data_IF_557766313863
#
_entry.id   IF_557766313863
#
_cell.length_a   1.000
_cell.length_b   1.000
_cell.length_c   1.000
_cell.angle_alpha   90.00
_cell.angle_beta   90.00
_cell.angle_gamma   90.00
#
_symmetry.space_group_name_H-M   'P 1'
#
loop_
_entity.id
_entity.type
_entity.pdbx_description
1 polymer ?
#
# COMPACT_ATOMS: atom_id res chain seq x y z
N UNK A 1 -65.49 8.64 -24.35
CA UNK A 1 -64.70 8.06 -23.46
C UNK A 1 -63.47 7.65 -24.12
N UNK A 2 -62.44 8.21 -23.55
CA UNK A 2 -61.03 8.22 -23.92
C UNK A 2 -60.31 7.95 -25.98
N UNK A 3 -60.33 9.72 -26.03
CA UNK A 3 -59.39 8.85 -27.17
C UNK A 3 -57.43 8.50 -26.78
N UNK A 4 -57.05 7.67 -26.64
CA UNK A 4 -55.79 6.78 -26.50
C UNK A 4 -55.11 7.45 -27.66
N UNK A 5 -54.11 8.56 -27.25
CA UNK A 5 -53.25 9.01 -28.18
C UNK A 5 -52.14 8.07 -28.56
N UNK A 6 -51.80 7.45 -29.45
CA UNK A 6 -50.60 7.11 -29.92
C UNK A 6 -49.66 7.74 -30.70
N UNK A 7 -48.34 7.96 -29.55
CA UNK A 7 -47.49 8.78 -29.64
C UNK A 7 -46.52 7.55 -30.48
N UNK A 8 -46.35 8.33 -32.19
CA UNK A 8 -46.19 7.79 -33.53
C UNK A 8 -44.22 7.54 -33.09
N UNK A 9 -43.83 6.55 -33.11
CA UNK A 9 -42.83 5.64 -33.15
C UNK A 9 -41.64 6.16 -32.99
N UNK A 10 -41.94 7.18 -34.27
CA UNK A 10 -40.68 8.57 -34.43
C UNK A 10 -40.61 9.85 -33.57
N UNK A 11 -41.82 10.33 -32.89
CA UNK A 11 -41.52 11.10 -31.99
C UNK A 11 -40.77 10.38 -30.56
N UNK A 12 -40.99 9.11 -30.55
CA UNK A 12 -40.26 8.71 -28.92
C UNK A 12 -38.96 8.68 -29.40
N UNK A 13 -38.59 8.05 -30.55
CA UNK A 13 -37.07 7.76 -30.86
C UNK A 13 -36.32 8.82 -31.01
N UNK A 14 -37.08 9.96 -31.36
CA UNK A 14 -36.92 11.40 -31.23
C UNK A 14 -36.10 11.68 -29.52
N UNK A 15 -37.10 11.42 -29.22
CA UNK A 15 -37.11 11.76 -27.81
C UNK A 15 -36.20 10.71 -26.48
N UNK A 16 -35.80 9.85 -27.19
CA UNK A 16 -34.72 8.79 -26.68
C UNK A 16 -33.46 9.49 -27.06
N UNK A 17 -33.15 10.26 -28.58
CA UNK A 17 -31.94 10.31 -28.67
C UNK A 17 -31.58 11.95 -28.47
N UNK A 18 -32.78 12.85 -27.71
CA UNK A 18 -32.24 13.95 -27.42
C UNK A 18 -31.51 13.74 -25.52
N UNK A 19 -32.52 12.77 -24.82
CA UNK A 19 -32.09 11.85 -23.54
C UNK A 19 -30.59 11.67 -23.78
N UNK A 20 -30.54 11.02 -24.52
CA UNK A 20 -28.99 10.41 -25.06
C UNK A 20 -27.72 11.65 -25.47
N UNK A 21 -27.94 12.43 -25.83
CA UNK A 21 -27.18 13.72 -26.39
C UNK A 21 -27.10 14.52 -24.78
N UNK A 22 -28.21 14.45 -24.23
CA UNK A 22 -28.33 15.55 -22.96
C UNK A 22 -27.28 15.23 -21.77
N UNK A 23 -27.55 13.46 -21.60
CA UNK A 23 -26.96 12.57 -20.68
C UNK A 23 -24.98 13.36 -21.10
N UNK A 24 -24.96 13.11 -22.18
CA UNK A 24 -23.33 13.33 -22.78
C UNK A 24 -23.07 14.82 -22.52
N UNK A 25 -23.95 15.61 -22.59
CA UNK A 25 -23.79 17.12 -22.49
C UNK A 25 -23.54 17.32 -21.16
N UNK A 26 -24.40 16.63 -20.35
CA UNK A 26 -24.34 16.54 -18.82
C UNK A 26 -23.52 15.83 -18.06
N UNK A 27 -22.96 15.11 -18.86
CA UNK A 27 -21.32 14.07 -18.22
C UNK A 27 -20.02 15.02 -18.54
N UNK A 28 -20.37 16.03 -19.41
CA UNK A 28 -19.72 16.94 -19.74
C UNK A 28 -19.42 17.73 -19.01
N UNK A 29 -20.33 18.55 -18.49
CA UNK A 29 -20.53 19.76 -17.52
C UNK A 29 -20.06 18.95 -16.36
N UNK A 30 -20.31 18.38 -15.41
CA UNK A 30 -19.91 17.76 -14.33
C UNK A 30 -18.26 17.54 -14.49
N UNK A 31 -17.77 17.19 -15.64
CA UNK A 31 -16.32 17.20 -15.76
C UNK A 31 -15.79 18.63 -15.60
N UNK A 32 -16.29 19.39 -15.97
CA UNK A 32 -16.13 20.82 -16.43
C UNK A 32 -15.79 21.63 -14.82
N UNK A 33 -17.03 21.28 -14.22
CA UNK A 33 -17.02 21.50 -12.65
C UNK A 33 -16.07 20.87 -11.55
N UNK A 34 -15.69 19.43 -12.00
CA UNK A 34 -14.91 19.03 -11.72
C UNK A 34 -13.19 19.48 -11.48
N UNK A 35 -12.80 19.92 -12.77
CA UNK A 35 -11.80 20.53 -13.18
C UNK A 35 -11.60 22.12 -11.84
N UNK A 36 -12.77 22.62 -12.43
CA UNK A 36 -12.85 24.25 -11.24
C UNK A 36 -12.77 23.95 -9.76
N UNK A 37 -13.73 22.38 -9.48
CA UNK A 37 -12.86 22.18 -8.02
C UNK A 37 -11.47 22.26 -7.29
N UNK A 38 -10.60 21.62 -8.42
CA UNK A 38 -9.16 20.71 -8.47
C UNK A 38 -8.43 22.18 -8.22
N UNK A 39 -9.17 23.04 -9.33
CA UNK A 39 -8.50 24.99 -9.52
C UNK A 39 -8.66 25.01 -8.26
N UNK A 40 -9.63 25.10 -7.50
CA UNK A 40 -9.93 25.38 -6.14
C UNK A 40 -9.20 25.50 -5.04
N UNK A 41 -8.63 23.81 -5.01
CA UNK A 41 -7.47 23.50 -3.98
C UNK A 41 -6.47 23.95 -4.41
N UNK A 42 -6.08 24.36 -5.42
CA UNK A 42 -4.82 24.48 -5.86
C UNK A 42 -4.56 25.94 -5.39
N UNK A 43 -5.40 26.97 -5.98
CA UNK A 43 -5.78 28.25 -5.08
C UNK A 43 -5.48 28.42 -3.81
N UNK A 44 -6.77 27.83 -2.78
CA UNK A 44 -6.65 27.71 -1.53
C UNK A 44 -5.13 27.16 -1.17
N UNK A 45 -4.38 26.31 -1.68
CA UNK A 45 -3.36 25.30 -1.01
C UNK A 45 -2.11 26.62 -1.75
N UNK A 46 -1.84 27.20 -2.63
CA UNK A 46 -0.53 27.75 -3.83
C UNK A 46 0.81 27.14 -2.51
N UNK A 47 1.34 26.95 -1.62
CA UNK A 47 2.49 26.81 -1.06
C UNK A 47 2.43 25.11 -0.83
N UNK A 48 1.56 23.98 -1.06
CA UNK A 48 1.32 22.93 -1.06
C UNK A 48 0.77 22.37 -1.94
N UNK A 49 0.11 22.63 -2.92
CA UNK A 49 -0.44 21.90 -4.02
C UNK A 49 0.10 23.11 -5.24
N UNK A 50 0.84 22.47 -6.10
CA UNK A 50 1.61 23.23 -7.60
C UNK A 50 2.22 22.21 -8.59
N UNK A 51 1.87 22.42 -9.70
CA UNK A 51 2.58 22.26 -11.14
C UNK A 51 4.21 22.32 -11.03
N UNK A 52 4.66 21.20 -11.36
CA UNK A 52 6.11 21.09 -11.24
C UNK A 52 7.03 21.96 -11.87
N UNK A 53 8.31 21.90 -12.14
CA UNK A 53 9.13 22.41 -12.69
C UNK A 53 8.62 22.18 -14.09
N UNK A 54 8.95 20.66 -14.59
CA UNK A 54 9.16 19.84 -15.50
C UNK A 54 7.80 20.12 -16.18
N UNK A 55 7.72 20.37 -17.52
CA UNK A 55 7.11 21.01 -18.24
C UNK A 55 7.07 19.19 -18.63
N UNK A 56 5.47 18.89 -19.74
CA UNK A 56 5.13 17.39 -20.33
C UNK A 56 6.31 16.74 -21.29
N UNK A 57 6.14 15.70 -21.25
CA UNK A 57 5.53 14.99 -20.47
C UNK A 57 5.89 14.45 -19.38
N UNK A 58 7.17 15.22 -18.41
CA UNK A 58 7.60 14.37 -17.55
C UNK A 58 6.87 15.75 -16.47
N UNK A 59 5.63 16.09 -16.44
CA UNK A 59 5.10 17.00 -15.44
C UNK A 59 4.31 16.48 -14.32
N UNK A 60 4.49 16.66 -13.44
CA UNK A 60 3.56 16.51 -12.06
C UNK A 60 2.98 17.67 -11.41
N UNK A 61 1.75 17.26 -10.67
CA UNK A 61 1.14 17.90 -9.54
C UNK A 61 1.88 17.47 -8.25
N UNK A 62 2.19 18.19 -7.67
CA UNK A 62 3.18 18.24 -6.59
C UNK A 62 2.12 18.36 -5.51
N UNK A 63 2.24 17.77 -4.37
CA UNK A 63 1.48 17.88 -3.14
C UNK A 63 2.39 18.09 -1.69
N UNK A 64 2.25 18.90 -0.88
CA UNK A 64 2.82 18.83 0.01
C UNK A 64 2.03 18.61 1.56
N UNK A 65 2.43 17.18 1.68
CA UNK A 65 1.02 16.69 2.97
C UNK A 65 2.83 16.53 4.36
N UNK A 66 1.72 16.39 5.40
CA UNK A 66 2.73 16.29 6.86
C UNK A 66 3.54 15.24 6.71
N UNK A 67 2.95 13.93 6.08
CA UNK A 67 3.72 12.88 6.80
C UNK A 67 4.86 12.77 5.59
N UNK A 68 4.56 13.26 4.41
CA UNK A 68 5.72 13.18 3.05
C UNK A 68 5.85 13.95 1.66
N UNK A 69 6.09 14.01 0.59
CA UNK A 69 6.07 14.87 -0.33
C UNK A 69 5.28 14.18 -1.45
N UNK A 70 4.62 14.36 -2.08
CA UNK A 70 3.78 13.38 -3.61
C UNK A 70 3.93 13.85 -4.66
N UNK A 71 4.34 12.91 -5.87
CA UNK A 71 4.30 13.50 -7.37
C UNK A 71 3.07 13.19 -7.67
N UNK A 72 2.46 13.39 -8.18
CA UNK A 72 1.38 12.52 -9.00
C UNK A 72 1.30 13.12 -10.85
N UNK A 73 1.76 11.99 -11.64
CA UNK A 73 1.93 11.91 -13.30
C UNK A 73 0.99 12.95 -13.51
N UNK A 74 1.08 13.38 -14.47
CA UNK A 74 -0.11 14.28 -15.27
C UNK A 74 0.33 13.60 -16.42
N UNK A 75 0.75 12.85 -17.00
CA UNK A 75 0.60 12.62 -18.57
C UNK A 75 -0.49 11.90 -18.63
N UNK A 76 -0.44 10.50 -17.65
CA UNK A 76 -1.14 9.52 -17.53
C UNK A 76 -2.72 10.02 -17.39
N UNK A 77 -2.95 11.13 -16.43
CA UNK A 77 -4.43 11.83 -16.53
C UNK A 77 -4.91 12.69 -17.57
N UNK A 78 -3.85 13.66 -18.35
CA UNK A 78 -4.16 14.32 -19.72
C UNK A 78 -4.47 13.33 -20.51
N UNK A 79 -3.93 12.21 -20.60
CA UNK A 79 -3.93 11.57 -21.85
C UNK A 79 -5.57 10.79 -21.61
N UNK A 80 -6.13 10.17 -20.39
CA UNK A 80 -6.96 9.56 -20.10
C UNK A 80 -8.06 10.67 -19.92
N UNK A 81 -8.29 12.08 -19.74
CA UNK A 81 -9.10 12.94 -20.35
C UNK A 81 -9.07 13.72 -21.85
N UNK A 82 -8.01 13.30 -22.72
CA UNK A 82 -7.92 13.94 -23.84
C UNK A 82 -8.71 12.40 -24.80
N UNK A 83 -8.70 10.87 -24.21
CA UNK A 83 -9.30 10.06 -25.05
C UNK A 83 -9.21 8.69 -24.07
N UNK A 84 -10.40 8.58 -23.39
CA UNK A 84 -10.74 7.77 -22.32
C UNK A 84 -11.14 6.44 -22.78
N UNK A 85 -10.82 6.11 -24.26
CA UNK A 85 -11.36 4.99 -25.13
C UNK A 85 -9.93 4.16 -25.23
N UNK A 86 -8.51 4.60 -25.04
CA UNK A 86 -7.23 4.07 -25.16
C UNK A 86 -6.99 3.08 -23.70
N UNK A 87 -6.94 1.77 -24.81
CA UNK A 87 -6.12 0.37 -23.49
C UNK A 87 -5.31 1.03 -22.63
N UNK A 88 -5.45 1.63 -21.54
CA UNK A 88 -4.50 2.41 -20.42
C UNK A 88 -4.85 1.77 -19.00
N UNK A 89 -3.80 1.37 -18.09
CA UNK A 89 -4.04 1.01 -16.87
C UNK A 89 -5.25 1.95 -16.42
N UNK A 90 -6.46 1.18 -15.47
CA UNK A 90 -7.50 1.22 -15.12
C UNK A 90 -7.38 2.14 -13.83
N UNK A 91 -7.80 3.65 -13.91
CA UNK A 91 -8.27 4.12 -12.72
C UNK A 91 -7.11 5.30 -12.51
N UNK A 92 -6.66 5.81 -11.18
CA UNK A 92 -5.62 6.74 -10.84
C UNK A 92 -4.21 6.41 -11.71
N UNK A 93 -3.45 7.27 -11.78
CA UNK A 93 -2.14 6.79 -11.54
C UNK A 93 -1.14 6.28 -10.26
N UNK A 94 -0.47 6.11 -10.31
CA UNK A 94 0.48 5.58 -9.07
C UNK A 94 1.25 6.77 -8.31
N UNK A 95 1.06 7.48 -6.91
CA UNK A 95 1.74 8.61 -7.04
C UNK A 95 3.11 8.53 -6.21
N UNK A 96 4.10 9.25 -6.84
CA UNK A 96 5.04 9.17 -5.64
C UNK A 96 5.53 9.75 -4.80
N UNK A 97 5.88 8.95 -3.94
CA UNK A 97 5.86 9.00 -2.17
C UNK A 97 7.75 9.62 -2.06
N UNK A 98 7.93 10.76 -1.29
CA UNK A 98 9.07 11.09 -1.16
C UNK A 98 9.31 11.31 0.47
N UNK A 99 10.30 11.31 0.89
CA UNK A 99 10.55 11.86 2.35
C UNK A 99 10.19 13.40 2.67
N UNK A 100 9.78 13.89 3.51
CA UNK A 100 9.47 15.71 3.68
C UNK A 100 10.38 15.70 3.88
N UNK A 101 10.31 17.36 2.82
CA UNK A 101 11.62 18.04 2.65
C UNK A 101 12.62 17.71 1.70
N UNK A 102 12.36 17.04 1.26
CA UNK A 102 13.43 15.60 0.37
C UNK A 102 13.02 15.09 -0.62
N UNK A 103 13.23 15.58 -2.29
CA UNK A 103 13.31 14.98 -3.71
C UNK A 103 14.05 13.39 -3.66
N UNK A 104 13.94 12.49 -3.92
CA UNK A 104 14.87 11.27 -4.13
C UNK A 104 14.69 10.56 -5.40
N UNK A 105 15.39 9.99 -6.03
CA UNK A 105 15.56 9.25 -7.14
C UNK A 105 14.98 8.38 -7.21
N UNK A 106 15.33 7.36 -6.29
CA UNK A 106 13.98 6.02 -5.91
C UNK A 106 13.10 6.60 -5.24
N UNK A 107 12.05 6.81 -5.22
CA UNK A 107 11.02 7.24 -4.67
C UNK A 107 10.11 5.81 -4.27
N UNK A 108 9.41 6.04 -3.57
CA UNK A 108 7.91 4.69 -3.20
C UNK A 108 7.00 4.94 -4.35
N UNK A 109 6.27 3.92 -4.93
CA UNK A 109 4.69 4.47 -5.53
C UNK A 109 3.74 3.94 -4.42
N UNK A 110 2.47 4.55 -4.56
CA UNK A 110 1.19 4.61 -4.10
C UNK A 110 0.40 4.17 -5.02
N UNK A 111 -0.52 3.65 -5.22
CA UNK A 111 -2.13 3.68 -5.50
C UNK A 111 -2.83 3.84 -4.63
N UNK A 112 -3.59 4.81 -4.81
CA UNK A 112 -4.51 5.88 -4.36
C UNK A 112 -5.89 5.53 -4.73
N UNK A 113 -6.70 4.90 -4.58
CA UNK A 113 -7.85 4.99 -5.49
C UNK A 113 -9.02 5.74 -4.42
N UNK A 114 -10.07 6.20 -5.33
CA UNK A 114 -11.06 6.67 -4.94
C UNK A 114 -12.44 5.19 -4.07
N UNK A 115 -12.37 4.89 -2.66
CA UNK A 115 -13.26 3.76 -2.56
C UNK A 115 -14.68 4.13 -2.44
N UNK A 116 -15.79 3.48 -3.25
CA UNK A 116 -17.04 3.64 -3.54
C UNK A 116 -17.64 4.83 -4.16
N UNK A 117 -16.53 5.60 -4.88
CA UNK A 117 -17.35 6.90 -5.61
C UNK A 117 -17.37 6.12 -7.14
N UNK A 118 -18.29 5.47 -7.38
CA UNK A 118 -18.62 5.35 -8.78
C UNK A 118 -18.92 6.01 -9.72
N UNK A 119 -19.77 6.45 -9.00
CA UNK A 119 -21.21 8.31 -9.20
C UNK A 119 -20.35 9.73 -9.12
N UNK A 120 -19.22 9.67 -9.27
CA UNK A 120 -18.58 11.20 -9.47
C UNK A 120 -17.39 10.66 -10.09
N UNK A 121 -17.77 12.30 -10.76
CA UNK A 121 -16.83 12.62 -12.11
C UNK A 121 -15.67 12.00 -12.06
N UNK A 122 -14.53 11.38 -13.13
CA UNK A 122 -13.33 11.09 -12.83
C UNK A 122 -12.42 12.93 -12.60
N UNK A 123 -12.97 13.79 -12.79
CA UNK A 123 -12.02 15.00 -12.74
C UNK A 123 -12.01 15.35 -11.12
N UNK A 124 -13.52 15.06 -10.39
CA UNK A 124 -13.53 15.18 -8.88
C UNK A 124 -12.18 13.66 -8.05
N UNK A 125 -12.55 13.19 -8.80
CA UNK A 125 -11.19 12.27 -7.97
C UNK A 125 -10.10 12.61 -8.43
N UNK A 126 -9.46 13.61 -8.56
CA UNK A 126 -8.02 14.00 -8.84
C UNK A 126 -8.14 14.78 -7.67
N UNK A 127 -9.29 15.79 -7.55
CA UNK A 127 -9.08 16.47 -6.52
C UNK A 127 -9.23 16.34 -5.58
N UNK A 128 -10.14 15.04 -5.13
CA UNK A 128 -10.09 13.95 -3.79
C UNK A 128 -8.80 13.49 -3.49
N UNK A 129 -8.08 12.78 -5.00
CA UNK A 129 -6.84 12.18 -4.52
C UNK A 129 -5.65 13.83 -4.13
N UNK A 130 -5.72 14.87 -4.25
CA UNK A 130 -5.16 16.04 -4.04
C UNK A 130 -5.29 16.15 -2.43
N UNK A 131 -6.53 16.42 -1.92
CA UNK A 131 -7.05 16.74 -0.79
C UNK A 131 -6.98 15.53 0.49
N UNK A 132 -6.91 14.35 -0.12
CA UNK A 132 -6.35 13.22 0.78
C UNK A 132 -5.40 13.12 0.76
N UNK A 133 -4.20 13.52 -0.19
CA UNK A 133 -2.65 13.74 0.30
C UNK A 133 -2.44 14.98 1.29
N UNK A 134 -3.04 16.21 1.03
CA UNK A 134 -3.11 16.84 2.20
C UNK A 134 -3.32 16.86 3.62
N UNK A 135 -4.52 15.66 3.67
CA UNK A 135 -5.03 15.12 4.85
C UNK A 135 -4.07 13.78 4.95
N UNK A 136 -2.75 13.97 4.77
CA UNK A 136 -2.41 12.35 4.45
C UNK A 136 -2.14 11.54 6.25
N UNK A 137 -2.32 12.29 7.10
CA UNK A 137 -2.14 11.57 8.40
C UNK A 137 -3.49 10.34 8.53
N UNK A 138 -4.28 11.28 7.85
CA UNK A 138 -6.56 11.18 7.90
C UNK A 138 -6.00 9.62 6.61
N UNK A 139 -5.49 9.78 6.23
CA UNK A 139 -5.43 8.51 4.58
C UNK A 139 -4.55 7.43 5.18
N UNK A 140 -3.33 7.62 5.76
CA UNK A 140 -2.72 6.92 6.51
C UNK A 140 -3.28 5.51 7.54
N UNK A 141 -4.42 5.79 8.05
CA UNK A 141 -5.11 5.39 9.10
C UNK A 141 -6.35 4.89 8.56
N UNK A 142 -6.26 4.98 7.23
CA UNK A 142 -7.86 4.32 6.63
C UNK A 142 -7.64 3.30 6.05
N UNK A 143 -8.61 2.55 6.48
CA UNK A 143 -8.36 1.17 5.97
C UNK A 143 -8.06 0.33 4.83
N UNK A 144 -8.49 1.01 4.05
CA UNK A 144 -8.61 0.94 2.84
C UNK A 144 -7.64 1.24 1.93
N UNK A 145 -6.75 1.85 2.57
CA UNK A 145 -5.41 2.64 1.33
C UNK A 145 -4.16 1.51 2.30
N UNK A 146 -4.11 0.58 2.30
CA UNK A 146 -2.67 -0.02 2.75
C UNK A 146 -1.80 0.25 1.53
N UNK A 147 -1.80 0.51 0.50
CA UNK A 147 -0.90 0.70 -0.67
C UNK A 147 0.06 2.16 -0.38
N UNK A 148 -0.79 3.04 0.13
CA UNK A 148 -0.19 4.48 0.87
C UNK A 148 0.40 3.98 1.81
N UNK A 149 0.11 3.04 2.92
CA UNK A 149 0.73 3.08 3.96
C UNK A 149 2.35 2.51 3.79
N UNK A 150 1.85 1.46 2.68
CA UNK A 150 2.80 0.56 2.77
C UNK A 150 4.24 1.66 1.61
N UNK A 151 3.62 2.17 1.33
CA UNK A 151 4.69 3.11 0.60
C UNK A 151 5.38 4.31 1.52
N UNK A 152 4.41 4.97 2.40
CA UNK A 152 5.03 5.66 3.88
C UNK A 152 6.58 4.66 4.56
N UNK A 153 5.60 3.15 4.54
CA UNK A 153 6.93 2.41 5.26
C UNK A 153 8.09 2.50 4.13
N UNK A 154 8.10 1.87 3.19
CA UNK A 154 9.04 1.93 1.71
C UNK A 154 9.99 3.04 1.71
N UNK A 155 9.05 4.16 2.13
CA UNK A 155 10.06 5.80 2.14
C UNK A 155 10.62 6.01 3.54
N UNK A 156 10.20 5.47 4.57
CA UNK A 156 10.99 5.82 5.99
C UNK A 156 11.66 4.86 6.38
N UNK A 157 11.61 3.68 6.12
CA UNK A 157 11.56 2.30 6.65
C UNK A 157 11.11 2.57 8.72
N UNK A 158 12.37 2.10 8.85
CA UNK A 158 12.17 1.90 10.70
C UNK A 158 12.88 3.08 11.45
N UNK A 159 13.43 4.14 11.12
CA UNK A 159 14.14 5.07 11.44
C UNK A 159 12.74 6.06 11.60
N UNK A 160 13.65 6.92 12.86
CA UNK A 160 12.51 8.16 13.05
C UNK A 160 12.06 9.12 12.43
N UNK A 161 10.81 9.12 12.19
CA UNK A 161 10.31 9.54 11.14
C UNK A 161 8.96 10.46 11.21
N UNK A 162 8.63 11.21 10.48
CA UNK A 162 6.95 11.95 10.50
C UNK A 162 5.90 11.06 10.54
N UNK A 163 6.15 10.09 10.13
CA UNK A 163 5.39 8.38 10.46
C UNK A 163 5.27 7.68 11.53
N UNK A 164 6.32 7.93 12.36
CA UNK A 164 6.89 6.77 13.27
C UNK A 164 5.61 6.92 14.37
N UNK A 165 4.92 7.94 14.92
CA UNK A 165 3.89 7.95 15.63
C UNK A 165 3.05 7.20 15.20
N UNK A 166 2.59 7.32 13.87
CA UNK A 166 1.58 6.54 13.25
C UNK A 166 1.89 5.20 13.04
N UNK A 167 2.98 4.84 12.55
CA UNK A 167 3.75 3.46 12.42
C UNK A 167 3.22 2.71 13.76
N UNK A 168 3.91 3.59 14.85
CA UNK A 168 3.35 2.93 16.04
C UNK A 168 2.28 2.23 17.01
N UNK A 169 1.07 3.23 16.46
CA UNK A 169 -0.18 3.15 17.22
C UNK A 169 -0.56 1.78 15.93
N UNK A 170 -0.64 2.02 14.89
CA UNK A 170 -1.29 1.04 13.95
C UNK A 170 -0.27 -0.55 14.03
N UNK A 171 0.60 -0.44 14.05
CA UNK A 171 1.46 -1.50 14.53
C UNK A 171 1.23 -2.24 15.57
N UNK A 172 0.53 -1.66 17.03
CA UNK A 172 0.25 -2.11 18.21
C UNK A 172 -0.70 -2.50 18.12
N UNK A 173 -2.14 -1.87 17.38
CA UNK A 173 -3.20 -1.99 17.26
C UNK A 173 -3.74 -3.41 16.34
N UNK A 174 -2.91 -3.62 15.52
CA UNK A 174 -2.80 -4.61 14.18
C UNK A 174 -2.45 -5.51 15.00
N UNK A 175 -1.03 -5.69 15.36
CA UNK A 175 0.07 -6.38 15.48
C UNK A 175 0.65 -6.96 17.02
N UNK A 176 -0.14 -6.33 17.41
CA UNK A 176 0.31 -5.98 19.38
C UNK A 176 1.87 -5.64 19.18
N UNK A 177 2.57 -5.14 18.02
CA UNK A 177 3.31 -4.89 17.88
C UNK A 177 4.44 -3.53 18.47
N UNK A 178 5.40 -3.46 18.53
CA UNK A 178 6.20 -1.72 19.17
C UNK A 178 7.41 -1.74 18.49
N UNK A 179 7.88 -0.92 18.25
CA UNK A 179 9.09 -0.17 17.65
C UNK A 179 9.65 0.47 18.32
N UNK A 180 11.45 0.42 17.92
CA UNK A 180 12.10 1.24 18.84
C UNK A 180 13.23 1.63 17.65
N UNK A 181 12.50 2.99 17.42
CA UNK A 181 13.29 3.52 16.10
C UNK A 181 15.22 3.83 16.55
N UNK A 182 14.84 3.88 17.83
CA UNK A 182 16.41 4.18 17.78
C UNK A 182 17.67 3.13 17.81
N UNK A 183 16.97 1.66 18.18
CA UNK A 183 17.83 0.33 17.94
C UNK A 183 17.67 -0.25 16.42
N UNK A 184 16.37 0.34 16.03
CA UNK A 184 15.82 0.19 14.27
C UNK A 184 15.30 -0.94 14.73
N UNK A 185 14.40 -1.61 15.66
CA UNK A 185 14.17 -3.18 15.71
C UNK A 185 12.03 -3.07 16.12
N UNK A 186 12.16 -3.71 15.65
CA UNK A 186 10.45 -4.61 15.49
C UNK A 186 10.17 -5.49 17.03
N UNK A 187 9.69 -5.34 17.85
CA UNK A 187 9.44 -6.28 18.61
C UNK A 187 7.60 -7.01 18.15
N UNK A 188 7.35 -8.25 18.04
CA UNK A 188 6.07 -8.90 17.73
C UNK A 188 5.61 -9.60 18.22
N UNK A 189 4.14 -9.61 18.80
CA UNK A 189 3.65 -10.73 19.79
C UNK A 189 2.79 -11.96 18.90
N UNK A 190 3.91 -12.88 18.97
CA UNK A 190 3.34 -14.11 18.00
C UNK A 190 2.50 -15.13 18.73
N UNK A 191 2.09 -16.11 18.37
CA UNK A 191 1.86 -17.54 19.19
C UNK A 191 2.61 -18.27 19.74
N UNK A 192 1.51 -19.15 20.77
CA UNK A 192 2.37 -19.99 21.77
C UNK A 192 3.16 -19.20 22.74
N UNK A 193 3.12 -18.29 22.88
CA UNK A 193 4.45 -17.39 23.60
C UNK A 193 5.26 -16.41 23.24
N UNK A 194 5.24 -16.86 21.90
CA UNK A 194 6.51 -16.47 21.26
C UNK A 194 6.67 -14.98 20.56
N UNK A 195 7.72 -14.11 21.22
CA UNK A 195 8.04 -12.55 20.98
C UNK A 195 8.77 -12.74 19.71
N UNK A 196 8.42 -12.19 18.17
CA UNK A 196 9.62 -12.16 17.59
C UNK A 196 10.08 -10.45 17.45
N UNK A 197 11.59 -11.06 17.17
CA UNK A 197 11.94 -9.31 16.57
C UNK A 197 13.02 -9.43 15.54
N UNK A 198 12.32 -7.84 14.53
CA UNK A 198 12.72 -7.85 13.64
C UNK A 198 13.96 -6.27 13.59
N UNK A 199 15.03 -7.02 13.45
CA UNK A 199 16.41 -5.99 13.70
C UNK A 199 17.39 -5.88 11.95
N UNK A 200 18.34 -5.15 12.49
CA UNK A 200 19.26 -5.09 11.27
C UNK A 200 19.25 -3.87 10.40
N UNK A 201 18.03 -3.11 10.94
CA UNK A 201 18.24 -2.05 10.23
C UNK A 201 19.29 -0.82 10.33
N UNK A 202 19.99 -0.60 11.58
CA UNK A 202 20.74 -0.27 11.28
C UNK A 202 22.48 -0.61 11.52
N UNK A 203 21.99 -1.97 10.79
CA UNK A 203 23.38 -2.48 10.20
C UNK A 203 23.65 -2.50 8.88
N UNK A 204 24.98 -1.85 8.69
CA UNK A 204 25.05 -1.67 6.97
C UNK A 204 25.45 -3.11 6.31
N UNK A 205 25.69 -4.20 7.04
CA UNK A 205 26.09 -5.33 6.74
C UNK A 205 24.73 -6.46 6.33
N UNK A 206 23.46 -5.59 7.02
CA UNK A 206 21.88 -6.47 6.74
C UNK A 206 21.60 -5.87 5.56
N UNK A 207 21.35 -6.49 4.52
CA UNK A 207 20.21 -5.92 3.28
C UNK A 207 19.08 -6.39 3.35
N UNK A 208 18.36 -6.96 4.38
CA UNK A 208 16.70 -6.89 4.81
C UNK A 208 16.75 -6.85 6.50
N UNK A 209 16.52 -7.93 7.10
CA UNK A 209 16.25 -8.19 8.80
C UNK A 209 16.80 -8.70 8.93
N UNK A 210 17.17 -8.79 10.33
CA UNK A 210 17.55 -9.93 11.07
C UNK A 210 16.34 -10.32 11.71
N UNK A 211 16.46 -11.54 12.16
CA UNK A 211 14.83 -12.40 12.38
C UNK A 211 15.64 -13.26 13.51
N UNK A 212 14.86 -12.64 14.60
CA UNK A 212 15.28 -13.67 16.17
C UNK A 212 14.10 -13.62 17.05
N UNK A 213 14.04 -14.70 18.20
CA UNK A 213 12.35 -14.47 18.70
C UNK A 213 12.95 -14.86 20.17
N UNK A 214 11.94 -14.71 21.07
CA UNK A 214 12.16 -15.20 22.74
C UNK A 214 10.77 -15.29 23.11
N UNK A 215 10.62 -16.34 23.71
CA UNK A 215 9.59 -17.49 23.97
C UNK A 215 9.56 -17.16 25.76
N UNK A 216 8.40 -16.84 26.14
CA UNK A 216 7.58 -16.23 27.74
C UNK A 216 8.88 -15.57 28.08
N UNK A 217 9.25 -14.88 27.30
CA UNK A 217 10.62 -13.57 27.90
C UNK A 217 11.69 -13.99 28.31
N UNK A 218 11.94 -15.57 27.31
CA UNK A 218 13.24 -16.12 27.76
C UNK A 218 14.24 -15.39 26.61
N UNK A 219 15.26 -16.13 26.93
CA UNK A 219 16.89 -15.52 26.05
C UNK A 219 16.00 -15.67 24.45
N UNK A 220 16.85 -14.74 24.07
CA UNK A 220 16.61 -14.12 22.55
C UNK A 220 17.51 -15.35 21.98
N UNK A 221 17.06 -15.81 20.43
CA UNK A 221 17.26 -16.46 19.75
C UNK A 221 17.30 -15.69 18.42
N UNK A 222 18.26 -16.16 17.85
CA UNK A 222 18.96 -15.76 15.96
C UNK A 222 18.22 -16.96 15.44
N UNK A 223 17.53 -16.49 14.63
CA UNK A 223 16.84 -17.26 12.86
C UNK A 223 17.78 -17.23 12.02
N UNK A 224 17.86 -15.95 11.68
CA UNK A 224 18.68 -15.26 10.58
C UNK A 224 19.17 -14.34 11.02
N UNK A 225 20.88 -13.50 10.63
CA UNK A 225 21.33 -12.58 10.59
C UNK A 225 20.24 -11.38 9.34
N UNK A 226 20.00 -12.58 8.41
CA UNK A 226 19.27 -11.72 7.45
C UNK A 226 18.60 -12.29 6.38
N UNK A 227 17.07 -12.08 6.36
CA UNK A 227 16.55 -12.21 5.70
C UNK A 227 16.42 -13.02 3.73
N UNK A 228 16.87 -11.60 3.92
CA UNK A 228 17.21 -11.47 2.62
C UNK A 228 17.95 -12.79 1.71
N UNK A 229 18.92 -14.07 2.05
CA UNK A 229 19.18 -14.91 2.14
C UNK A 229 18.35 -16.21 2.43
N UNK A 230 17.23 -15.89 2.27
CA UNK A 230 16.11 -16.91 3.35
C UNK A 230 14.85 -16.86 2.72
N UNK A 231 14.00 -16.00 1.89
CA UNK A 231 12.93 -15.88 1.59
C UNK A 231 12.87 -14.85 0.50
N UNK A 232 11.94 -14.91 -0.58
CA UNK A 232 11.98 -13.56 -0.78
C UNK A 232 11.34 -12.26 -0.57
N UNK A 233 9.72 -12.66 -0.17
CA UNK A 233 9.48 -10.96 0.71
C UNK A 233 10.43 -10.46 1.97
N UNK A 234 11.04 -10.62 1.89
CA UNK A 234 11.96 -10.98 3.36
C UNK A 234 12.27 -8.95 3.71
N UNK A 235 11.90 -8.06 2.42
CA UNK A 235 12.27 -7.08 3.22
C UNK A 235 10.64 -6.19 3.06
N UNK A 236 9.82 -6.77 3.05
CA UNK A 236 8.42 -6.13 3.32
C UNK A 236 7.55 -6.28 4.45
N UNK A 237 7.57 -5.03 5.45
CA UNK A 237 6.90 -5.06 6.68
C UNK A 237 5.97 -5.34 6.66
N UNK A 238 4.84 -5.16 5.36
CA UNK A 238 3.24 -5.10 5.58
C UNK A 238 3.35 -7.33 5.21
N UNK A 239 3.99 -7.91 4.68
CA UNK A 239 4.04 -9.14 4.71
C UNK A 239 4.51 -9.71 5.82
N UNK A 240 5.64 -9.31 6.56
CA UNK A 240 6.53 -9.62 7.35
C UNK A 240 5.59 -9.63 9.04
N UNK A 241 4.44 -8.66 9.26
CA UNK A 241 4.18 -8.30 10.76
C UNK A 241 2.75 -9.33 10.74
N UNK A 242 1.98 -9.13 9.58
CA UNK A 242 1.03 -10.48 9.49
C UNK A 242 1.39 -11.70 9.47
N UNK A 243 2.69 -12.18 9.14
CA UNK A 243 3.02 -13.45 9.48
C UNK A 243 3.73 -14.03 10.86
N UNK A 244 4.45 -12.64 11.06
CA UNK A 244 5.06 -13.54 12.91
C UNK A 244 4.20 -13.19 13.87
N UNK A 245 3.01 -12.57 13.36
CA UNK A 245 2.10 -11.87 14.34
C UNK A 245 1.07 -13.46 14.75
N UNK A 246 1.00 -14.69 13.74
CA UNK A 246 0.04 -16.04 13.35
C UNK A 246 1.86 -17.05 13.47
N UNK A 247 3.07 -16.59 13.26
CA UNK A 247 3.98 -17.05 13.79
C UNK A 247 4.24 -17.63 15.36
N UNK A 248 5.02 -18.82 15.53
CA UNK A 248 5.03 -20.08 14.66
C UNK A 248 3.80 -21.01 14.52
N UNK A 249 2.66 -21.19 14.72
CA UNK A 249 1.57 -21.53 15.01
C UNK A 249 1.15 -21.97 13.06
N UNK A 250 1.48 -20.75 12.19
CA UNK A 250 1.64 -20.82 11.00
C UNK A 250 2.25 -22.24 10.25
N UNK A 251 3.48 -22.12 10.54
CA UNK A 251 3.86 -23.16 10.33
C UNK A 251 3.51 -24.87 10.48
N UNK A 252 2.76 -24.60 10.88
CA UNK A 252 1.57 -26.13 11.42
C UNK A 252 0.83 -26.77 10.20
N UNK A 253 0.80 -25.54 9.32
CA UNK A 253 -0.51 -25.69 8.40
C UNK A 253 -0.24 -25.30 6.62
N UNK A 254 0.00 -26.40 6.05
CA UNK A 254 0.30 -25.85 4.46
C UNK A 254 -1.35 -24.38 4.39
N UNK A 255 -2.09 -24.56 4.67
CA UNK A 255 -3.66 -23.53 4.51
C UNK A 255 -3.74 -22.09 4.53
N UNK A 256 -2.74 -22.50 5.42
CA UNK A 256 -2.26 -20.99 6.34
C UNK A 256 -1.55 -19.47 4.98
N UNK A 257 -2.11 -18.80 3.91
CA UNK A 257 -1.63 -17.69 3.13
C UNK A 257 -0.15 -18.39 2.58
N UNK A 258 -0.18 -18.39 1.69
CA UNK A 258 1.15 -18.09 0.94
C UNK A 258 2.60 -17.39 1.56
N UNK A 259 2.83 -17.78 2.73
CA UNK A 259 3.99 -16.57 3.08
C UNK A 259 5.17 -18.13 2.75
N UNK A 260 5.65 -17.50 2.14
CA UNK A 260 7.46 -17.91 1.95
C UNK A 260 8.46 -17.91 3.36
N UNK A 261 7.83 -16.93 4.22
CA UNK A 261 8.34 -17.29 5.96
C UNK A 261 8.18 -18.91 6.04
N UNK A 262 7.35 -19.49 6.07
CA UNK A 262 6.72 -20.89 6.27
C UNK A 262 7.50 -21.77 5.39
N UNK A 263 7.92 -21.16 4.44
CA UNK A 263 8.80 -22.56 3.29
C UNK A 263 10.08 -22.16 3.23
N UNK A 264 10.68 -21.23 4.40
CA UNK A 264 12.49 -21.26 4.06
C UNK A 264 12.47 -22.15 5.33
N UNK A 265 13.28 -22.90 4.74
CA UNK A 265 13.81 -24.48 5.42
C UNK A 265 14.79 -24.14 6.78
N UNK A 266 15.50 -22.99 6.25
CA UNK A 266 16.55 -22.39 7.62
C UNK A 266 15.84 -22.16 8.78
N UNK A 267 14.55 -21.62 8.73
CA UNK A 267 13.91 -20.63 9.39
C UNK A 267 13.37 -21.59 10.60
N UNK A 268 12.22 -22.40 9.62
CA UNK A 268 11.40 -23.88 10.08
C UNK A 268 12.68 -24.41 11.06
N UNK A 269 13.54 -24.85 10.52
CA UNK A 269 14.42 -26.11 10.93
C UNK A 269 15.06 -25.15 12.76
N UNK A 270 15.25 -24.06 12.75
CA UNK A 270 15.95 -22.98 13.41
C UNK A 270 14.84 -22.71 14.54
N UNK A 271 13.35 -22.80 14.17
CA UNK A 271 12.29 -22.19 14.90
C UNK A 271 11.76 -23.76 15.69
N UNK A 272 12.07 -25.12 14.85
CA UNK A 272 11.67 -26.37 15.19
C UNK A 272 12.39 -26.63 16.42
N UNK A 273 13.81 -26.42 16.46
CA UNK A 273 14.47 -26.82 17.95
C UNK A 273 13.86 -26.09 19.40
N UNK A 274 12.85 -24.91 19.17
CA UNK A 274 12.48 -24.57 20.67
C UNK A 274 10.78 -24.94 20.31
N UNK A 275 10.25 -25.22 19.40
CA UNK A 275 8.53 -25.15 18.82
C UNK A 275 8.10 -26.85 18.82
N UNK A 276 8.42 -27.67 19.57
CA UNK A 276 8.14 -29.06 19.39
C UNK A 276 6.69 -28.96 18.57
N UNK A 277 5.86 -28.49 18.39
CA UNK A 277 4.72 -29.23 17.57
C UNK A 277 5.31 -28.67 16.00
N UNK A 278 5.97 -27.96 15.52
CA UNK A 278 7.03 -28.31 13.94
C UNK A 278 7.96 -29.32 14.10
N UNK A 279 8.85 -29.23 15.18
CA UNK A 279 9.70 -30.32 15.21
C UNK A 279 9.07 -31.74 14.78
N UNK A 280 8.12 -32.18 15.20
CA UNK A 280 7.14 -33.13 15.14
C UNK A 280 6.61 -33.60 14.26
N UNK A 281 5.85 -32.41 13.33
CA UNK A 281 5.30 -32.36 12.10
C UNK A 281 6.29 -32.53 10.84
N UNK A 282 7.85 -32.23 11.48
CA UNK A 282 8.59 -32.41 10.45
C UNK A 282 9.33 -33.39 10.29
N UNK A 283 9.19 -34.14 11.33
CA UNK A 283 9.84 -35.76 11.63
C UNK A 283 8.94 -36.86 11.64
N UNK A 284 7.78 -36.30 11.52
CA UNK A 284 6.77 -37.02 10.96
C UNK A 284 6.60 -37.40 9.43
N UNK A 285 6.81 -36.49 8.60
CA UNK A 285 7.09 -36.07 7.38
C UNK A 285 5.27 -35.45 7.09
N UNK A 286 4.77 -35.04 7.80
CA UNK A 286 3.19 -33.76 8.26
C UNK A 286 4.05 -32.64 7.39
N UNK A 287 4.70 -32.30 7.44
CA UNK A 287 5.54 -30.63 6.81
C UNK A 287 6.68 -31.11 6.29
N UNK A 288 6.65 -30.61 5.47
CA UNK A 288 7.92 -31.07 4.01
C UNK A 288 8.38 -29.66 4.08
N UNK A 289 10.04 -29.93 3.94
CA UNK A 289 11.34 -28.94 3.92
C UNK A 289 11.61 -28.73 2.69
N UNK A 290 11.00 -27.48 1.64
CA UNK A 290 11.75 -27.25 0.40
C UNK A 290 12.95 -26.70 0.40
N UNK A 291 13.57 -27.30 -0.48
CA UNK A 291 14.83 -27.03 -0.73
C UNK A 291 15.06 -24.78 -0.61
N UNK A 292 15.64 -24.36 -0.10
CA UNK A 292 15.83 -23.12 0.01
C UNK A 292 16.25 -22.89 -1.56
N UNK A 293 15.91 -21.81 -2.32
CA UNK A 293 15.99 -21.29 -3.72
C UNK A 293 17.84 -21.35 -3.75
N UNK A 294 18.84 -22.25 -4.39
CA UNK A 294 19.92 -21.79 -4.67
C UNK A 294 19.98 -21.51 -5.89
N UNK A 295 20.36 -19.55 -5.75
CA UNK A 295 20.93 -18.78 -6.81
C UNK A 295 22.42 -20.16 -7.11
N UNK A 296 21.95 -20.73 -7.65
CA UNK A 296 23.10 -21.17 -8.73
C UNK A 296 22.41 -20.54 -10.05
N UNK A 297 22.88 -19.86 -10.30
CA UNK A 297 23.00 -19.08 -11.73
C UNK A 297 24.08 -17.36 -11.46
#
# INVERSE_FOLDING_TARGET
>A
MSKGTTQTHPKRRHERTQIFLDDIAETQRVNTVGIEFLKGIMEDHPDRVYHGLKERPDSYIIVRGELANYCIPLEPLLQALANPFLLRPSGLPPVEVHPLGKWVKHNAEACIQCNGHSDIPGTDSIGILVLSLLSDCELFVDPGQQPFRTALMRTYGMIQSPISNHLHTYFNKHYGATIDCARGEISIKGTHGFTWHLGGMNDPDVQSFSLSSSVRGGPRREHTADTYYCMGQCDELDYLLPALSKAPRMFLSEDEEDYDLSESKRILISVAEYFAPLRRAIESGERDLIEDWSDDE
#
